data_IF_501136298147
#
_entry.id   IF_501136298147
#
_cell.length_a   1.000
_cell.length_b   1.000
_cell.length_c   1.000
_cell.angle_alpha   90.00
_cell.angle_beta   90.00
_cell.angle_gamma   90.00
#
_symmetry.space_group_name_H-M   'P 1'
#
loop_
_entity.id
_entity.type
_entity.pdbx_description
1 polymer ?
#
# COMPACT_ATOMS: atom_id res chain seq x y z
N UNK A 1 2.12 16.61 -17.33
CA UNK A 1 1.67 15.17 -17.16
C UNK A 1 0.89 15.81 -15.96
N UNK A 2 -0.37 14.55 -15.72
CA UNK A 2 -1.34 14.46 -15.02
C UNK A 2 -1.24 13.38 -13.72
N UNK A 3 -0.27 14.26 -13.19
CA UNK A 3 0.05 13.35 -11.91
C UNK A 3 -0.79 13.10 -10.73
N UNK A 4 -2.12 13.60 -10.84
CA UNK A 4 -3.44 13.54 -9.71
C UNK A 4 -3.94 11.86 -10.28
N UNK A 5 -3.75 11.17 -11.22
CA UNK A 5 -4.33 9.85 -12.68
C UNK A 5 -3.80 9.00 -11.15
N UNK A 6 -2.01 9.40 -11.47
CA UNK A 6 -0.91 8.16 -11.24
C UNK A 6 -0.78 7.92 -10.03
N UNK A 7 -1.29 8.56 -9.12
CA UNK A 7 -1.44 8.33 -7.46
C UNK A 7 -2.62 7.76 -7.06
N UNK A 8 -3.39 8.60 -7.64
CA UNK A 8 -5.18 7.27 -7.59
C UNK A 8 -5.21 5.80 -7.90
N UNK A 9 -4.43 5.60 -8.93
CA UNK A 9 -4.03 4.35 -9.58
C UNK A 9 -2.48 3.38 -8.30
N UNK A 10 -2.11 4.02 -8.80
CA UNK A 10 -1.04 3.53 -7.47
C UNK A 10 -2.05 2.85 -5.62
N UNK A 11 -2.72 4.13 -5.13
CA UNK A 11 -3.32 3.96 -4.13
C UNK A 11 -4.29 2.75 -4.30
N UNK A 12 -4.79 2.70 -5.65
CA UNK A 12 -5.98 1.38 -5.42
C UNK A 12 -5.21 0.27 -6.21
N UNK A 13 -4.30 -0.14 -6.80
CA UNK A 13 -3.37 -0.78 -6.90
C UNK A 13 -2.58 -1.43 -5.12
N UNK A 14 -2.06 -0.49 -4.42
CA UNK A 14 -1.55 -0.67 -3.15
C UNK A 14 -2.78 -1.46 -2.43
N UNK A 15 -3.90 -0.57 -2.06
CA UNK A 15 -5.05 -1.01 -1.22
C UNK A 15 -5.76 -1.91 -1.80
N UNK A 16 -5.44 -2.57 -3.16
CA UNK A 16 -6.37 -4.11 -3.52
C UNK A 16 -5.13 -5.28 -4.05
N UNK A 17 -4.30 -4.76 -3.54
CA UNK A 17 -2.89 -5.46 -3.82
C UNK A 17 -3.13 -6.52 -5.24
N UNK A 18 -3.45 -5.45 -6.29
CA UNK A 18 -3.01 -5.73 -7.38
C UNK A 18 -1.28 -5.90 -8.20
N UNK A 19 -1.35 -6.69 -8.85
CA UNK A 19 -0.31 -6.87 -9.95
C UNK A 19 -0.16 -5.67 -10.46
N UNK A 20 1.21 -4.93 -10.26
CA UNK A 20 0.97 -3.41 -11.44
C UNK A 20 0.96 -3.47 -12.76
N UNK A 21 1.20 -4.55 -13.41
CA UNK A 21 1.01 -5.30 -14.60
C UNK A 21 -0.84 -4.76 -15.48
N UNK A 22 -1.45 -4.69 -14.12
CA UNK A 22 -2.89 -4.71 -14.14
C UNK A 22 -3.07 -3.35 -15.14
N UNK A 23 -2.83 -2.40 -15.07
CA UNK A 23 -2.02 -1.20 -15.61
C UNK A 23 -1.73 -1.62 -17.32
N UNK A 24 -1.62 -2.08 -17.57
CA UNK A 24 -0.87 -2.54 -19.23
C UNK A 24 -2.09 -3.53 -19.30
N UNK A 25 -2.86 -3.83 -19.24
CA UNK A 25 -4.12 -4.39 -19.80
C UNK A 25 -5.04 -3.70 -20.70
N UNK A 26 -5.66 -4.21 -21.85
CA UNK A 26 -6.48 -4.03 -22.67
C UNK A 26 -7.28 -3.44 -21.92
N UNK A 27 -8.11 -4.20 -21.73
CA UNK A 27 -9.65 -3.47 -21.23
C UNK A 27 -9.60 -2.69 -20.25
N UNK A 28 -8.82 -2.77 -19.42
CA UNK A 28 -8.43 -1.83 -17.81
C UNK A 28 -7.96 -0.28 -18.81
N UNK A 29 -7.42 -0.43 -19.64
CA UNK A 29 -7.34 0.73 -20.63
C UNK A 29 -8.65 1.09 -21.77
N UNK A 30 -9.15 0.38 -22.61
CA UNK A 30 -10.21 0.71 -22.92
C UNK A 30 -11.09 1.13 -21.91
N UNK A 31 -10.99 0.87 -20.51
CA UNK A 31 -12.23 1.36 -19.38
C UNK A 31 -12.09 2.61 -19.41
N UNK A 32 -10.71 2.97 -18.91
CA UNK A 32 -10.53 4.26 -18.81
C UNK A 32 -10.12 5.46 -19.18
N UNK A 33 -10.68 4.79 -20.70
CA UNK A 33 -10.72 5.73 -22.05
C UNK A 33 -12.28 5.99 -21.96
N UNK A 34 -13.08 5.58 -21.54
CA UNK A 34 -14.40 5.36 -21.86
C UNK A 34 -15.02 6.23 -20.63
N UNK A 35 -15.99 7.14 -22.17
CA UNK A 35 -15.85 8.46 -21.29
C UNK A 35 -14.98 10.13 -21.27
N UNK A 36 -13.79 9.51 -21.62
CA UNK A 36 -12.44 10.44 -22.02
C UNK A 36 -11.37 9.47 -22.31
N UNK A 37 -11.70 9.97 -23.94
CA UNK A 37 -10.42 9.43 -24.16
C UNK A 37 -8.86 10.09 -24.56
N UNK A 38 -8.90 10.92 -23.79
CA UNK A 38 -7.95 12.18 -23.74
C UNK A 38 -7.13 11.60 -22.22
N UNK A 39 -7.63 10.59 -21.63
CA UNK A 39 -6.77 10.31 -19.85
C UNK A 39 -6.31 9.53 -20.31
N UNK A 40 -5.30 10.16 -19.39
CA UNK A 40 -3.92 9.71 -18.99
C UNK A 40 -3.93 8.45 -18.20
N UNK A 41 -3.21 7.45 -18.89
CA UNK A 41 -2.71 5.93 -18.34
C UNK A 41 -1.43 5.83 -17.50
N UNK A 42 -0.60 6.12 -16.77
CA UNK A 42 0.78 5.73 -16.31
C UNK A 42 0.65 4.39 -16.60
N UNK A 43 2.53 4.00 -16.81
CA UNK A 43 2.80 2.69 -16.63
C UNK A 43 3.07 2.33 -15.86
N UNK A 44 3.49 0.84 -16.31
CA UNK A 44 3.02 -0.18 -14.88
C UNK A 44 4.48 0.09 -14.10
N UNK A 45 5.59 0.91 -14.18
CA UNK A 45 6.63 1.12 -13.71
C UNK A 45 6.03 2.47 -12.75
N UNK A 46 6.12 3.75 -13.62
CA UNK A 46 5.51 4.64 -13.06
C UNK A 46 5.01 4.26 -11.72
N UNK A 47 3.65 3.54 -11.94
CA UNK A 47 2.31 3.46 -10.90
C UNK A 47 3.46 1.99 -9.83
N UNK A 48 4.55 1.58 -10.43
CA UNK A 48 5.40 1.05 -9.00
C UNK A 48 6.49 2.24 -8.44
N UNK A 49 6.75 3.10 -8.96
CA UNK A 49 7.61 4.16 -8.11
C UNK A 49 6.60 4.89 -7.50
N UNK A 50 5.59 5.10 -7.96
CA UNK A 50 3.98 6.40 -6.95
C UNK A 50 3.89 4.91 -5.83
N UNK A 51 3.43 3.97 -5.86
CA UNK A 51 3.29 2.70 -4.87
C UNK A 51 4.38 2.93 -3.36
N UNK A 52 6.01 2.83 -4.21
CA UNK A 52 6.87 2.89 -3.39
C UNK A 52 7.10 4.35 -2.79
N UNK A 53 6.49 5.33 -3.22
CA UNK A 53 6.57 6.64 -2.80
C UNK A 53 5.96 6.75 -1.91
N UNK A 54 4.34 6.33 -2.24
CA UNK A 54 3.59 6.17 -0.93
C UNK A 54 3.86 5.24 0.08
N UNK A 55 4.33 4.39 -0.29
CA UNK A 55 4.88 3.38 1.03
C UNK A 55 6.16 3.65 1.95
N UNK A 56 6.97 4.88 1.27
CA UNK A 56 7.89 5.62 2.07
C UNK A 56 7.19 6.39 3.02
N UNK A 57 6.30 7.30 2.55
CA UNK A 57 5.92 8.24 2.77
C UNK A 57 4.91 7.59 4.27
N UNK A 58 4.57 6.41 4.44
CA UNK A 58 3.21 5.87 5.19
C UNK A 58 4.56 5.49 6.25
N UNK A 59 5.30 4.62 5.96
CA UNK A 59 6.39 4.06 6.58
C UNK A 59 6.94 5.54 7.37
N UNK A 60 7.30 6.61 7.17
CA UNK A 60 7.57 7.92 8.20
C UNK A 60 6.96 8.09 9.45
N UNK A 61 5.37 7.76 8.36
CA UNK A 61 4.24 8.48 9.29
C UNK A 61 4.12 6.98 10.56
N UNK A 62 4.09 5.95 10.15
CA UNK A 62 3.98 4.84 10.94
C UNK A 62 5.48 4.83 11.85
N UNK A 63 6.90 5.19 11.31
CA UNK A 63 7.88 5.24 12.34
C UNK A 63 7.73 6.28 13.60
N UNK A 64 7.13 7.47 13.04
CA UNK A 64 6.86 8.42 13.97
C UNK A 64 6.00 8.28 15.15
N UNK A 65 5.13 7.33 14.92
CA UNK A 65 3.88 7.30 15.23
C UNK A 65 4.52 5.64 16.70
N UNK A 66 5.30 4.73 16.01
CA UNK A 66 5.76 3.98 16.83
C UNK A 66 6.74 4.37 17.69
N UNK A 67 7.44 5.54 17.56
CA UNK A 67 8.59 5.94 18.61
C UNK A 67 8.13 6.56 19.62
N UNK A 68 7.15 7.44 18.79
CA UNK A 68 6.67 8.32 20.24
C UNK A 68 5.52 7.20 21.24
N UNK A 69 5.32 6.09 20.70
CA UNK A 69 4.05 5.18 21.57
C UNK A 69 4.95 5.05 22.77
N UNK A 70 3.85 4.74 23.96
CA UNK A 70 4.42 4.58 25.54
C UNK A 70 3.87 3.26 25.73
N UNK A 71 2.91 2.98 25.10
CA UNK A 71 2.65 1.03 25.33
C UNK A 71 2.95 -0.12 24.47
N UNK A 72 2.43 -1.09 24.76
CA UNK A 72 3.04 -2.42 24.23
C UNK A 72 2.64 -2.93 22.81
N UNK A 73 3.28 -2.91 21.88
CA UNK A 73 3.46 -3.67 20.99
C UNK A 73 3.75 -5.15 20.67
N UNK A 74 2.63 -5.76 20.16
CA UNK A 74 2.24 -6.83 19.94
C UNK A 74 2.98 -7.01 19.01
N UNK A 75 4.17 -8.30 18.58
CA UNK A 75 4.55 -8.69 17.57
C UNK A 75 3.86 -10.02 17.09
N UNK A 76 4.11 -10.36 16.23
CA UNK A 76 3.40 -11.63 15.99
C UNK A 76 4.61 -12.39 14.19
N UNK A 77 4.94 -13.19 14.28
CA UNK A 77 6.00 -13.57 13.59
C UNK A 77 5.51 -15.11 12.68
N UNK A 78 5.47 -14.45 11.96
CA UNK A 78 4.78 -15.93 10.72
C UNK A 78 6.32 -16.58 9.62
N UNK A 79 6.03 -17.82 10.06
CA UNK A 79 7.80 -18.13 8.96
C UNK A 79 7.20 -19.13 7.83
N UNK A 80 7.56 -19.06 7.13
CA UNK A 80 7.39 -20.37 6.01
C UNK A 80 8.22 -20.53 4.82
N UNK A 81 8.08 -21.41 4.19
CA UNK A 81 9.04 -22.26 3.47
C UNK A 81 8.25 -22.52 2.21
N UNK A 82 8.38 -21.57 1.11
CA UNK A 82 8.02 -21.92 -0.34
C UNK A 82 8.16 -23.61 -0.98
N UNK A 83 7.62 -24.43 -1.61
CA UNK A 83 7.68 -25.37 -2.80
C UNK A 83 8.74 -24.67 -3.28
N UNK A 84 9.41 -23.85 -3.92
CA UNK A 84 10.41 -23.66 -4.41
C UNK A 84 11.80 -23.43 -3.38
N UNK A 85 11.78 -23.83 -2.19
CA UNK A 85 13.19 -23.59 -0.86
C UNK A 85 13.16 -22.37 -0.86
N UNK A 86 12.13 -21.45 -1.14
CA UNK A 86 13.06 -19.82 -0.72
C UNK A 86 11.80 -19.50 0.52
N UNK A 87 13.10 -19.53 2.20
CA UNK A 87 12.26 -19.47 2.93
C UNK A 87 11.66 -17.75 3.09
N UNK A 88 10.66 -17.96 4.07
CA UNK A 88 9.90 -16.44 3.74
C UNK A 88 9.55 -16.24 5.77
N UNK A 89 9.52 -14.59 5.91
CA UNK A 89 9.32 -14.08 7.73
C UNK A 89 8.61 -12.92 7.41
N UNK A 90 6.86 -13.28 7.57
CA UNK A 90 6.22 -11.84 8.16
C UNK A 90 6.32 -11.75 9.19
N UNK A 91 6.48 -9.87 9.44
CA UNK A 91 6.25 -9.34 11.08
C UNK A 91 5.12 -8.68 10.83
N UNK A 92 4.74 -8.36 12.10
CA UNK A 92 3.16 -8.02 11.80
C UNK A 92 2.61 -7.16 13.18
N UNK A 93 3.02 -5.97 13.43
CA UNK A 93 2.59 -5.42 14.70
C UNK A 93 1.36 -5.08 15.02
N UNK A 94 0.84 -4.85 16.61
CA UNK A 94 -0.43 -4.78 16.12
C UNK A 94 -0.12 -3.83 17.71
N UNK A 95 -1.06 -2.42 18.02
CA UNK A 95 -0.89 -1.58 19.11
C UNK A 95 -2.14 -0.79 19.54
N UNK A 96 -2.30 -0.21 20.46
CA UNK A 96 -3.91 0.29 20.95
C UNK A 96 -3.15 1.74 20.22
N UNK A 97 -4.14 2.29 19.69
CA UNK A 97 -4.12 3.93 18.89
C UNK A 97 -5.12 4.69 19.58
N UNK A 98 -4.96 5.91 20.52
CA UNK A 98 -5.75 6.84 20.91
C UNK A 98 -6.69 7.76 19.90
N UNK A 99 -7.84 7.52 19.82
CA UNK A 99 -9.01 8.45 18.70
C UNK A 99 -9.11 9.95 19.29
N UNK A 100 -9.48 10.63 18.84
CA UNK A 100 -9.29 11.95 19.25
C UNK A 100 -10.61 12.05 20.18
N UNK A 101 -11.72 11.15 20.37
CA UNK A 101 -12.87 11.13 21.17
C UNK A 101 -11.93 10.12 22.76
N UNK A 102 -10.76 10.18 22.80
CA UNK A 102 -10.25 9.05 23.83
C UNK A 102 -10.26 7.70 24.17
N UNK A 103 -11.14 6.99 22.70
CA UNK A 103 -11.38 5.78 22.67
C UNK A 103 -9.91 5.23 22.16
N UNK A 104 -9.65 3.80 22.66
CA UNK A 104 -8.79 3.34 22.18
C UNK A 104 -9.08 2.24 21.09
N UNK A 105 -8.57 2.14 20.03
CA UNK A 105 -8.20 1.12 18.89
C UNK A 105 -7.52 0.69 18.65
N UNK A 106 -8.11 -0.72 18.18
CA UNK A 106 -6.52 -1.77 18.44
C UNK A 106 -6.12 -1.58 16.44
N UNK A 107 -4.97 -0.97 16.43
CA UNK A 107 -4.28 -0.81 14.82
C UNK A 107 -3.56 -2.04 14.36
N UNK A 108 -3.55 -2.87 13.75
CA UNK A 108 -2.82 -4.31 13.06
C UNK A 108 -1.72 -3.44 11.81
N UNK A 109 -0.58 -3.36 11.46
CA UNK A 109 0.02 -3.56 10.28
C UNK A 109 0.69 -4.71 10.46
#
# INVERSE_FOLDING_TARGET
>A
MNIYNSVVMARWVAESARPFQVIADHRYQWLQHAGCPEHYIPSQETVGRDVKALFNKTKETIAEELQEYDGEIAIMLDTWKSPNHCPFMSIMGSWLRKGKDGKEELITH
#
